data_IF_405128560008
#
_entry.id   IF_405128560008
#
_cell.length_a   1.000
_cell.length_b   1.000
_cell.length_c   1.000
_cell.angle_alpha   90.00
_cell.angle_beta   90.00
_cell.angle_gamma   90.00
#
_symmetry.space_group_name_H-M   'P 1'
#
loop_
_entity.id
_entity.type
_entity.pdbx_description
1 polymer ?
#
# COMPACT_ATOMS: atom_id res chain seq x y z
N UNK A 1 -1.02 16.84 6.11
CA UNK A 1 -0.75 15.78 6.13
C UNK A 1 0.40 15.38 5.50
N UNK A 2 1.47 14.78 6.34
CA UNK A 2 2.63 14.63 6.18
C UNK A 2 3.08 14.40 4.68
N UNK A 3 3.50 14.55 3.86
CA UNK A 3 3.93 14.50 2.16
C UNK A 3 4.96 13.05 2.51
N UNK A 4 4.38 11.81 2.00
CA UNK A 4 5.00 10.49 1.74
C UNK A 4 5.80 10.14 0.60
N UNK A 5 6.14 9.12 0.94
CA UNK A 5 6.85 8.35 -0.49
C UNK A 5 6.53 7.04 -0.43
N UNK A 6 5.33 6.70 -1.30
CA UNK A 6 4.78 5.62 -1.77
C UNK A 6 5.08 4.56 -2.79
N UNK A 7 5.35 3.63 -2.73
CA UNK A 7 5.42 2.29 -3.32
C UNK A 7 4.24 1.94 -4.01
N UNK A 8 4.05 2.05 -5.27
CA UNK A 8 2.85 1.43 -6.22
C UNK A 8 3.23 0.65 -6.52
N UNK A 9 2.01 -0.54 -6.73
CA UNK A 9 2.27 -1.78 -6.89
C UNK A 9 1.10 -2.12 -7.85
N UNK A 10 0.78 -2.11 -9.07
CA UNK A 10 -0.51 -2.12 -9.81
C UNK A 10 -0.29 -2.58 -11.16
N UNK A 11 -0.27 -3.58 -11.63
CA UNK A 11 0.27 -3.72 -13.44
C UNK A 11 -0.72 -3.75 -14.36
N UNK A 12 -2.20 -2.67 -14.11
CA UNK A 12 -2.60 -2.00 -15.09
C UNK A 12 -1.80 -0.93 -15.21
N UNK A 13 -1.47 -0.25 -16.36
CA UNK A 13 -0.41 0.97 -16.29
C UNK A 13 -1.01 2.21 -16.68
N UNK A 14 -2.51 1.85 -17.12
CA UNK A 14 -3.36 3.65 -16.91
C UNK A 14 -3.22 3.78 -15.66
N UNK A 15 -3.96 2.86 -15.05
CA UNK A 15 -4.44 2.67 -13.35
C UNK A 15 -3.30 3.32 -12.49
N UNK A 16 -2.23 2.80 -12.80
CA UNK A 16 -0.96 2.60 -12.24
C UNK A 16 -0.60 4.48 -12.41
N UNK A 17 -0.57 4.62 -13.70
CA UNK A 17 -0.58 6.41 -14.23
C UNK A 17 -1.37 7.22 -13.28
N UNK A 18 -2.53 6.77 -13.42
CA UNK A 18 -3.89 7.72 -12.28
C UNK A 18 -3.52 7.86 -11.02
N UNK A 19 -3.19 6.81 -10.51
CA UNK A 19 -2.82 6.57 -8.79
C UNK A 19 -1.59 7.81 -8.53
N UNK A 20 -0.68 7.75 -9.73
CA UNK A 20 0.55 8.37 -9.43
C UNK A 20 0.17 9.98 -9.39
N UNK A 21 -0.78 10.32 -10.64
CA UNK A 21 -1.57 11.54 -10.31
C UNK A 21 -1.66 12.25 -9.34
N UNK A 22 -2.82 11.28 -9.03
CA UNK A 22 -3.46 11.95 -7.95
C UNK A 22 -3.35 11.25 -6.58
N UNK A 23 -1.70 10.87 -6.75
CA UNK A 23 -1.16 10.77 -4.79
C UNK A 23 -0.15 12.32 -5.38
N UNK A 24 0.61 12.59 -6.25
CA UNK A 24 1.09 13.89 -6.71
C UNK A 24 -0.26 15.03 -5.87
N UNK A 25 -0.90 14.89 -6.63
CA UNK A 25 -2.02 16.33 -6.36
C UNK A 25 -2.38 15.93 -4.91
N UNK A 26 -2.16 15.01 -4.20
CA UNK A 26 -2.25 15.25 -2.53
C UNK A 26 -1.12 15.33 -1.98
N UNK A 27 -0.08 16.00 -2.23
CA UNK A 27 1.39 16.40 -1.87
C UNK A 27 2.54 14.99 -2.05
N UNK A 28 1.56 13.87 -2.05
CA UNK A 28 2.62 12.76 -2.38
C UNK A 28 3.62 12.52 -2.80
N UNK A 29 4.70 11.94 -3.03
CA UNK A 29 5.79 11.18 -4.01
C UNK A 29 5.49 9.68 -4.29
N UNK A 30 5.70 9.36 -5.07
CA UNK A 30 5.71 7.83 -5.51
C UNK A 30 7.05 7.40 -5.67
N UNK A 31 8.14 6.65 -5.24
CA UNK A 31 9.03 6.44 -5.52
C UNK A 31 9.27 5.59 -6.41
N UNK A 32 8.44 4.03 -6.53
CA UNK A 32 8.70 3.48 -7.64
C UNK A 32 6.84 2.72 -7.87
N UNK A 33 6.79 2.45 -9.54
CA UNK A 33 6.02 1.60 -9.48
C UNK A 33 6.12 0.29 -10.14
N UNK A 34 5.40 -0.44 -9.40
CA UNK A 34 5.72 -1.93 -10.29
C UNK A 34 4.49 -2.97 -10.30
N UNK A 35 4.58 -3.75 -11.78
CA UNK A 35 3.56 -4.28 -11.96
C UNK A 35 3.85 -5.81 -11.62
N UNK A 36 4.47 -6.81 -10.64
CA UNK A 36 4.66 -8.18 -10.51
C UNK A 36 5.00 -7.84 -8.80
N UNK A 37 4.95 -8.89 -8.29
CA UNK A 37 4.98 -9.58 -7.13
C UNK A 37 6.82 -9.45 -6.73
N UNK A 38 7.38 -9.80 -7.61
CA UNK A 38 8.85 -9.79 -6.76
C UNK A 38 9.68 -8.46 -7.33
N UNK A 39 9.14 -7.46 -8.12
CA UNK A 39 9.20 -6.07 -8.50
C UNK A 39 9.16 -5.90 -7.48
N UNK A 40 7.70 -5.79 -6.83
CA UNK A 40 7.52 -4.99 -5.52
C UNK A 40 8.25 -5.08 -4.31
N UNK A 41 9.03 -6.02 -4.01
CA UNK A 41 9.47 -6.86 -2.88
C UNK A 41 10.76 -5.80 -3.44
N UNK A 42 11.94 -6.23 -4.36
CA UNK A 42 13.07 -5.35 -4.92
C UNK A 42 12.86 -3.34 -4.27
N UNK A 43 11.58 -3.40 -5.02
CA UNK A 43 11.34 -1.15 -5.14
C UNK A 43 11.52 -1.53 -3.07
N UNK A 44 10.23 -2.01 -2.80
CA UNK A 44 10.03 -1.72 -1.17
C UNK A 44 11.98 -1.89 -0.58
N UNK A 45 12.45 -2.95 -0.70
CA UNK A 45 14.04 -2.88 -0.25
C UNK A 45 15.07 -1.76 -0.59
N UNK A 46 14.76 -1.10 -1.76
CA UNK A 46 15.21 -0.06 -2.49
C UNK A 46 15.06 1.22 -1.90
N UNK A 47 13.25 1.17 -2.19
CA UNK A 47 13.24 2.86 -1.69
C UNK A 47 13.08 3.18 -0.55
N UNK A 48 12.43 1.99 0.46
CA UNK A 48 12.04 1.97 1.84
C UNK A 48 10.72 3.06 1.70
N UNK A 49 9.50 2.65 1.51
CA UNK A 49 8.46 3.59 1.35
C UNK A 49 8.16 3.88 2.48
N UNK A 50 7.20 5.22 2.88
CA UNK A 50 6.33 4.90 3.92
C UNK A 50 5.07 4.41 3.53
N UNK A 51 4.62 3.84 2.55
CA UNK A 51 3.33 3.44 2.29
C UNK A 51 3.58 2.88 1.16
N UNK A 52 2.78 1.44 0.89
CA UNK A 52 2.60 0.84 -0.35
C UNK A 52 0.99 0.80 -0.64
N UNK A 53 0.67 1.08 -1.60
CA UNK A 53 -0.06 0.74 -2.22
C UNK A 53 -0.66 -0.19 -3.47
N UNK A 54 -1.32 -1.35 -3.17
CA UNK A 54 -0.86 -2.75 -3.59
C UNK A 54 -1.97 -3.19 -4.32
N UNK A 55 -2.54 -3.73 -5.45
CA UNK A 55 -3.32 -4.45 -6.17
C UNK A 55 -3.21 -5.57 -5.68
N UNK A 56 -4.51 -6.17 -4.93
CA UNK A 56 -4.25 -7.79 -4.48
C UNK A 56 -4.37 -8.96 -5.39
N UNK A 57 -4.83 -8.31 -6.80
CA UNK A 57 -4.26 -9.14 -8.16
C UNK A 57 -3.67 -8.91 -9.01
N UNK A 58 -2.49 -9.41 -9.04
CA UNK A 58 -1.62 -9.03 -9.99
C UNK A 58 -1.37 -10.28 -11.35
N UNK A 59 -1.34 -10.01 -12.51
CA UNK A 59 -1.02 -10.83 -13.35
C UNK A 59 0.29 -11.61 -13.09
N UNK A 60 1.50 -11.08 -12.62
CA UNK A 60 2.27 -11.75 -12.05
C UNK A 60 2.51 -11.49 -10.67
N UNK A 61 2.27 -13.14 -9.62
CA UNK A 61 2.16 -13.33 -8.32
C UNK A 61 0.97 -12.83 -7.50
N UNK A 62 1.12 -12.27 -6.69
CA UNK A 62 0.06 -11.83 -5.66
C UNK A 62 0.44 -10.57 -5.03
N UNK A 63 -0.71 -9.81 -4.82
CA UNK A 63 -0.14 -8.43 -3.76
C UNK A 63 -0.04 -8.94 -2.52
N UNK A 64 -0.69 -9.82 -2.06
CA UNK A 64 -1.17 -10.00 -0.70
C UNK A 64 -0.02 -10.71 -0.36
N UNK A 65 0.98 -11.55 -1.10
CA UNK A 65 2.41 -12.28 -0.88
C UNK A 65 3.12 -11.35 -1.51
N UNK A 66 3.54 -10.59 -2.18
CA UNK A 66 4.01 -9.55 -1.85
C UNK A 66 4.11 -8.29 -0.69
N UNK A 67 3.03 -8.02 -0.08
CA UNK A 67 3.12 -7.70 1.29
C UNK A 67 3.63 -8.23 2.40
N UNK A 68 3.53 -9.41 2.31
CA UNK A 68 3.67 -10.59 3.04
C UNK A 68 5.20 -10.78 3.66
N UNK A 69 6.19 -10.90 2.27
CA UNK A 69 7.28 -10.92 1.94
C UNK A 69 7.72 -9.82 2.28
N UNK A 70 7.58 -8.29 2.26
CA UNK A 70 8.02 -7.19 2.12
C UNK A 70 7.82 -7.21 3.71
N UNK A 71 6.83 -7.58 4.62
CA UNK A 71 6.59 -7.20 5.82
C UNK A 71 8.13 -7.93 6.90
N UNK A 72 8.55 -9.03 6.67
CA UNK A 72 9.34 -9.73 7.20
C UNK A 72 10.51 -9.09 6.90
N UNK A 73 11.23 -7.90 6.30
CA UNK A 73 11.90 -7.38 6.57
C UNK A 73 11.87 -5.89 8.10
N UNK A 74 10.35 -6.22 8.46
CA UNK A 74 9.83 -4.86 8.78
C UNK A 74 8.66 -4.41 8.54
N UNK A 75 8.03 -4.07 9.42
CA UNK A 75 6.41 -3.33 9.12
C UNK A 75 6.55 -2.02 8.17
N UNK A 76 5.68 -1.80 7.25
CA UNK A 76 5.24 -1.02 6.47
C UNK A 76 4.28 -0.72 6.39
N UNK A 77 2.96 0.04 6.34
CA UNK A 77 1.98 0.60 6.43
C UNK A 77 1.71 0.12 4.85
N UNK A 78 0.58 -0.21 4.61
CA UNK A 78 0.16 -0.60 3.39
C UNK A 78 -1.63 -0.83 3.14
N UNK A 79 -1.76 -0.49 2.08
CA UNK A 79 -3.20 -0.64 1.98
C UNK A 79 -3.56 -1.37 0.60
N UNK A 80 -4.74 -2.32 0.26
CA UNK A 80 -5.01 -3.09 -1.29
C UNK A 80 -5.95 -2.72 -1.39
N UNK A 81 -5.72 -2.21 -2.81
CA UNK A 81 -6.76 -1.97 -3.42
C UNK A 81 -7.29 -3.74 -4.22
N UNK A 82 -8.46 -3.14 -3.81
CA UNK A 82 -9.40 -4.81 -4.82
C UNK A 82 -10.88 -4.56 -5.10
N UNK A 83 -11.46 -5.55 -6.45
CA UNK A 83 -12.85 -5.81 -6.94
C UNK A 83 -13.77 -6.26 -5.41
N UNK A 84 -13.17 -6.56 -4.54
CA UNK A 84 -13.81 -7.50 -3.50
C UNK A 84 -13.18 -7.26 -1.88
N UNK A 85 -13.47 -6.21 -1.77
CA UNK A 85 -12.41 -5.99 -0.02
C UNK A 85 -13.06 -6.97 0.83
N UNK A 86 -13.92 -7.86 1.04
CA UNK A 86 -14.57 -8.26 1.88
C UNK A 86 -14.19 -9.60 1.41
N UNK A 87 -13.87 -10.18 0.61
CA UNK A 87 -12.66 -11.11 0.31
C UNK A 87 -11.02 -10.51 1.25
N UNK A 88 -10.78 -9.75 0.95
CA UNK A 88 -9.06 -9.43 1.89
C UNK A 88 -9.61 -9.23 3.03
N UNK A 89 -10.78 -8.44 4.08
CA UNK A 89 -11.08 -8.56 4.98
C UNK A 89 -11.22 -9.49 6.00
N UNK A 90 -11.57 -10.80 5.16
CA UNK A 90 -11.79 -11.94 5.36
C UNK A 90 -10.72 -12.93 6.19
N UNK A 91 -9.82 -12.46 5.04
CA UNK A 91 -8.32 -13.24 5.47
C UNK A 91 -7.59 -12.02 6.26
N UNK A 92 -7.72 -10.94 6.35
CA UNK A 92 -7.00 -10.14 7.42
C UNK A 92 -7.96 -9.21 7.64
N UNK A 93 -8.21 -9.29 9.14
CA UNK A 93 -9.13 -8.53 9.83
C UNK A 93 -8.59 -6.98 10.14
N UNK A 94 -7.34 -6.97 10.02
CA UNK A 94 -6.93 -5.62 10.25
C UNK A 94 -6.39 -4.95 8.68
N UNK A 95 -6.55 -5.68 8.15
CA UNK A 95 -6.27 -5.18 6.90
C UNK A 95 -6.58 -3.63 6.36
N UNK A 96 -6.56 -2.51 5.61
CA UNK A 96 -6.91 -1.70 5.23
C UNK A 96 -7.29 -2.20 3.82
N UNK A 97 -8.40 -1.83 3.20
CA UNK A 97 -8.69 -2.52 1.96
C UNK A 97 -10.01 -1.63 1.20
N UNK A 98 -9.61 -0.85 -0.34
CA UNK A 98 -10.31 0.27 -1.01
C UNK A 98 -10.71 -0.98 -2.10
N UNK A 99 -11.67 -1.07 -1.82
CA UNK A 99 -12.64 -1.56 -2.96
C UNK A 99 -12.90 -1.15 -4.58
N UNK A 100 -12.74 -1.08 -5.61
CA UNK A 100 -12.85 -0.16 -7.15
C UNK A 100 -14.43 -0.60 -7.48
N UNK A 101 -14.33 0.56 -8.05
CA UNK A 101 -14.17 1.90 -8.11
C UNK A 101 -14.05 2.82 -6.91
N UNK A 102 -13.02 3.56 -6.84
CA UNK A 102 -12.87 4.46 -5.70
C UNK A 102 -12.75 5.84 -5.51
N UNK A 103 -12.88 6.86 -4.91
CA UNK A 103 -12.91 8.14 -5.34
C UNK A 103 -11.81 9.01 -4.87
N UNK A 104 -11.51 10.04 -5.27
CA UNK A 104 -10.27 10.37 -4.42
C UNK A 104 -10.14 10.63 -2.63
N UNK A 105 -11.16 11.07 -2.67
CA UNK A 105 -11.66 11.06 -1.03
C UNK A 105 -11.56 9.44 -0.72
N UNK A 106 -12.12 8.58 -1.05
CA UNK A 106 -11.89 7.23 -0.11
C UNK A 106 -10.58 6.55 -0.10
N UNK A 107 -9.84 7.45 -1.20
CA UNK A 107 -8.35 7.13 -1.17
C UNK A 107 -7.67 7.83 0.33
N UNK A 108 -7.83 9.14 -0.23
CA UNK A 108 -7.12 9.51 0.71
C UNK A 108 -7.70 9.45 2.44
N UNK A 109 -8.82 8.56 2.80
CA UNK A 109 -9.67 8.14 3.81
C UNK A 109 -8.18 6.61 3.86
N UNK A 110 -8.40 6.27 3.40
CA UNK A 110 -8.00 4.81 3.58
C UNK A 110 -6.02 5.06 3.80
N UNK A 111 -5.49 6.26 2.94
CA UNK A 111 -3.86 5.95 3.02
C UNK A 111 -4.06 6.41 4.97
N UNK A 112 -4.99 7.77 5.02
CA UNK A 112 -4.89 8.09 6.89
C UNK A 112 -4.78 6.98 7.90
N UNK A 113 -5.93 5.96 7.35
CA UNK A 113 -6.01 4.46 8.18
C UNK A 113 -4.73 3.32 7.85
N UNK A 114 -4.35 3.44 6.44
CA UNK A 114 -3.11 2.62 7.04
C UNK A 114 -2.34 2.94 7.75
N UNK A 115 -1.41 4.69 7.56
CA UNK A 115 -0.80 5.55 8.60
C UNK A 115 -1.11 5.48 10.12
N UNK A 116 -2.33 5.47 10.22
CA UNK A 116 -2.88 5.28 11.18
C UNK A 116 -2.09 4.02 12.16
N UNK A 117 -2.33 3.05 11.45
CA UNK A 117 -1.96 1.60 12.08
C UNK A 117 -0.73 1.40 12.63
N UNK A 118 0.38 2.47 12.29
CA UNK A 118 1.56 2.77 12.88
C UNK A 118 1.36 3.63 14.05
N UNK A 119 0.41 3.84 14.53
CA UNK A 119 0.41 4.84 15.76
C UNK A 119 -0.06 3.11 16.96
N UNK A 120 -1.02 2.75 16.50
CA UNK A 120 -1.71 1.45 16.73
C UNK A 120 -0.46 0.47 17.36
N UNK A 121 1.08 0.48 16.74
CA UNK A 121 1.84 -0.27 16.79
C UNK A 121 2.45 -0.03 17.51
N UNK A 122 2.87 1.64 18.00
CA UNK A 122 3.98 2.18 18.54
C UNK A 122 3.88 1.93 19.79
N UNK A 123 3.17 1.85 20.71
CA UNK A 123 3.41 1.59 22.12
C UNK A 123 4.02 0.51 22.45
N UNK A 124 4.23 -0.62 21.48
CA UNK A 124 5.27 -1.82 21.67
C UNK A 124 6.73 -1.06 21.24
N UNK A 125 6.59 -0.36 20.04
CA UNK A 125 8.00 0.32 19.92
C UNK A 125 8.53 1.31 20.84
N UNK A 126 8.29 1.88 21.41
CA UNK A 126 8.32 3.03 22.35
C UNK A 126 9.03 2.39 23.51
N UNK A 127 8.46 1.35 23.87
CA UNK A 127 9.17 0.69 25.15
C UNK A 127 10.90 0.18 24.91
N UNK A 128 10.72 -0.26 23.50
CA UNK A 128 12.23 -1.04 22.64
C UNK A 128 13.45 0.72 22.58
N UNK A 129 12.61 1.92 22.72
CA UNK A 129 13.52 2.98 22.17
C UNK A 129 14.40 3.37 23.38
#
# INVERSE_FOLDING_TARGET
MKALQILVVEDDSLIAMLLVETLAEMGHGVCAVEATEAGAVRAALRCRPDLIIVDAQLSQGNGISAVDEILRSGFVPHLFITGDAKKILAQRLDAVALEKPFRETELAQAIERAIGSIDKERPVRLWND
#
